data_IF_599739673098
#
_entry.id   IF_599739673098
#
_cell.length_a   1.000
_cell.length_b   1.000
_cell.length_c   1.000
_cell.angle_alpha   90.00
_cell.angle_beta   90.00
_cell.angle_gamma   90.00
#
_symmetry.space_group_name_H-M   'P 1'
#
loop_
_entity.id
_entity.type
_entity.pdbx_description
1 polymer ?
#
# COMPACT_ATOMS: atom_id res chain seq x y z
N UNK A 1 -9.31 16.26 -35.87
CA UNK A 1 -7.83 16.11 -35.60
C UNK A 1 -8.04 16.31 -34.06
N UNK A 2 -8.10 14.90 -33.25
CA UNK A 2 -8.48 14.43 -31.60
C UNK A 2 -7.00 14.33 -31.43
N UNK A 3 -6.43 14.98 -30.76
CA UNK A 3 -5.07 14.89 -29.94
C UNK A 3 -5.71 15.07 -28.37
N UNK A 4 -6.64 14.01 -28.09
CA UNK A 4 -7.12 13.58 -26.61
C UNK A 4 -5.51 13.46 -26.30
N UNK A 5 -4.72 14.38 -25.39
CA UNK A 5 -3.64 14.24 -24.64
C UNK A 5 -4.29 13.83 -23.77
N UNK A 6 -4.08 12.32 -23.75
CA UNK A 6 -4.44 11.48 -22.37
C UNK A 6 -2.90 11.25 -21.30
N UNK A 7 -2.61 12.80 -20.86
CA UNK A 7 -1.60 13.19 -20.09
C UNK A 7 -1.78 12.06 -18.79
N UNK A 8 -1.00 11.27 -18.42
CA UNK A 8 -1.32 10.27 -17.30
C UNK A 8 -1.50 11.06 -15.89
N UNK A 9 -2.31 10.45 -14.98
CA UNK A 9 -2.78 10.89 -14.29
C UNK A 9 -2.01 11.94 -13.31
N UNK A 10 -2.08 12.90 -12.76
CA UNK A 10 -1.10 13.39 -12.08
C UNK A 10 -0.72 12.71 -10.91
N UNK A 11 0.84 12.19 -10.53
CA UNK A 11 1.18 12.05 -9.65
C UNK A 11 1.35 10.17 -10.23
N UNK A 12 1.00 9.82 -11.29
CA UNK A 12 1.48 8.84 -11.81
C UNK A 12 2.94 8.05 -11.77
N UNK A 13 3.84 7.11 -10.97
CA UNK A 13 4.78 6.76 -10.91
C UNK A 13 5.69 7.67 -9.95
N UNK A 14 4.84 8.24 -9.14
CA UNK A 14 5.53 9.21 -8.12
C UNK A 14 4.93 8.06 -6.63
N UNK A 15 5.63 8.59 -6.12
CA UNK A 15 6.07 7.79 -4.58
C UNK A 15 4.52 8.54 -3.82
N UNK A 16 4.04 7.64 -3.06
CA UNK A 16 2.88 8.17 -2.23
C UNK A 16 3.00 9.52 -1.30
N UNK A 17 2.67 10.71 -0.76
CA UNK A 17 2.96 11.75 0.07
C UNK A 17 2.73 10.85 1.20
N UNK A 18 3.39 11.85 2.07
CA UNK A 18 3.58 11.15 3.39
C UNK A 18 2.02 11.38 4.11
N UNK A 19 1.45 10.44 4.93
CA UNK A 19 0.20 10.52 5.26
C UNK A 19 -1.11 9.41 3.92
N UNK A 20 -0.25 9.26 3.14
CA UNK A 20 -1.19 8.49 1.95
C UNK A 20 -1.95 6.68 2.59
N UNK A 21 -2.78 6.35 2.59
CA UNK A 21 -3.09 5.52 2.89
C UNK A 21 -2.96 4.33 1.82
N UNK A 22 -1.95 3.25 2.38
CA UNK A 22 -2.15 2.23 1.12
C UNK A 22 -2.87 0.66 1.78
N UNK A 23 -3.60 0.36 0.47
CA UNK A 23 -4.57 -0.97 0.59
C UNK A 23 -4.14 -1.74 -0.28
N UNK A 24 -3.35 -2.90 0.44
CA UNK A 24 -2.91 -4.20 -0.27
C UNK A 24 -3.94 -5.37 -0.31
N UNK A 25 -4.51 -5.68 -1.37
CA UNK A 25 -5.14 -7.31 -1.60
C UNK A 25 -4.29 -8.20 -1.07
N UNK A 26 -4.19 -9.30 -0.78
CA UNK A 26 -3.62 -10.48 -0.30
C UNK A 26 -4.20 -12.15 -0.64
N UNK A 27 -4.44 -12.15 -1.86
CA UNK A 27 -5.88 -13.29 -2.04
C UNK A 27 -5.03 -14.45 -1.12
N UNK A 28 -4.23 -14.98 -1.14
CA UNK A 28 -3.86 -16.16 -0.55
C UNK A 28 -3.21 -15.78 1.14
N UNK A 29 -3.48 -15.04 1.85
CA UNK A 29 -2.95 -14.82 3.06
C UNK A 29 -3.71 -15.46 4.10
N UNK A 30 -2.45 -16.70 4.61
CA UNK A 30 -2.93 -16.96 5.60
C UNK A 30 -2.65 -16.40 6.89
N UNK A 31 -3.68 -17.12 7.93
CA UNK A 31 -3.28 -16.00 9.75
C UNK A 31 -1.55 -16.77 10.01
N UNK A 32 -1.03 -15.56 10.56
CA UNK A 32 0.30 -15.40 11.32
C UNK A 32 1.13 -15.23 9.97
N UNK A 33 0.89 -15.13 8.47
CA UNK A 33 1.51 -14.35 7.69
C UNK A 33 1.75 -13.37 7.77
N UNK A 34 3.70 -13.01 7.72
CA UNK A 34 4.12 -11.12 8.09
C UNK A 34 4.14 -11.10 6.86
N UNK A 35 3.48 -10.11 6.17
CA UNK A 35 3.23 -9.12 5.21
C UNK A 35 4.48 -8.14 4.98
N UNK A 36 5.33 -7.93 4.36
CA UNK A 36 5.78 -6.58 3.91
C UNK A 36 5.94 -6.06 2.49
N UNK A 37 5.47 -4.50 2.81
CA UNK A 37 5.38 -3.55 2.00
C UNK A 37 6.58 -2.78 1.64
N UNK A 38 6.97 -2.58 0.65
CA UNK A 38 8.55 -1.75 0.35
C UNK A 38 7.91 -0.88 -1.08
N UNK A 39 8.17 0.92 -0.58
CA UNK A 39 7.89 1.73 -1.54
C UNK A 39 9.78 2.08 -2.24
N UNK A 40 9.78 1.95 -3.77
CA UNK A 40 10.97 1.85 -3.58
C UNK A 40 10.82 3.14 -4.42
N UNK A 41 12.27 3.80 -4.70
CA UNK A 41 13.11 5.05 -5.35
C UNK A 41 13.25 4.65 -6.60
N UNK A 42 13.28 5.43 -7.71
CA UNK A 42 13.06 5.25 -8.76
C UNK A 42 14.82 4.55 -9.51
N UNK A 43 15.77 5.04 -8.31
CA UNK A 43 16.89 3.82 -8.24
C UNK A 43 16.90 2.41 -8.06
N UNK A 44 15.58 2.43 -7.28
CA UNK A 44 15.42 0.87 -6.85
C UNK A 44 15.54 0.91 -4.83
N UNK A 45 16.72 2.07 -4.58
CA UNK A 45 16.58 2.01 -2.90
C UNK A 45 14.92 1.85 -2.34
N UNK A 46 15.68 1.32 -1.26
CA UNK A 46 14.05 1.00 -0.34
C UNK A 46 14.11 2.38 0.50
N UNK A 47 12.69 2.92 0.12
CA UNK A 47 12.12 4.56 0.90
C UNK A 47 11.39 4.45 2.07
N UNK A 48 10.63 3.26 1.76
CA UNK A 48 9.88 2.87 3.20
C UNK A 48 9.68 1.73 3.31
N UNK A 49 9.62 1.31 4.22
CA UNK A 49 9.10 -0.29 4.72
C UNK A 49 7.81 -0.70 5.75
N UNK A 50 7.10 -1.07 5.40
CA UNK A 50 5.94 -1.61 6.57
C UNK A 50 5.90 -2.92 6.39
N UNK A 51 5.77 -3.67 8.22
CA UNK A 51 5.32 -4.92 8.34
C UNK A 51 3.95 -5.44 9.06
N UNK A 52 3.22 -5.68 8.38
CA UNK A 52 2.43 -6.60 9.20
C UNK A 52 1.97 -7.63 9.27
N UNK A 53 1.41 -8.06 10.44
CA UNK A 53 1.29 -9.84 10.31
C UNK A 53 -0.52 -9.59 9.93
N UNK A 54 -0.82 -11.08 9.13
CA UNK A 54 -2.19 -10.96 8.42
C UNK A 54 -2.77 -11.61 10.11
N UNK A 55 -3.70 -11.19 10.89
CA UNK A 55 -4.60 -11.44 11.65
C UNK A 55 -5.73 -12.70 10.86
N UNK A 56 -6.29 -13.90 11.62
CA UNK A 56 -7.05 -14.49 11.60
C UNK A 56 -8.78 -13.31 11.29
N UNK A 57 -9.45 -13.80 10.28
CA UNK A 57 -10.60 -13.41 10.34
C UNK A 57 -11.42 -13.52 11.65
N UNK A 58 -11.82 -12.40 11.79
CA UNK A 58 -12.17 -12.88 13.47
C UNK A 58 -12.05 -12.02 14.92
N UNK A 59 -10.75 -11.11 14.70
CA UNK A 59 -10.50 -10.27 15.31
C UNK A 59 -11.49 -8.90 15.49
N UNK A 60 -12.62 -8.91 15.31
CA UNK A 60 -12.73 -7.22 15.28
C UNK A 60 -11.45 -6.50 16.28
N UNK A 61 -10.94 -5.51 15.38
CA UNK A 61 -10.09 -4.98 16.46
C UNK A 61 -11.15 -3.85 16.90
N UNK A 62 -11.22 -4.10 18.31
CA UNK A 62 -11.45 -3.19 19.71
C UNK A 62 -10.51 -2.45 19.79
N UNK A 63 -10.37 -0.79 19.00
CA UNK A 63 -9.77 0.07 19.42
C UNK A 63 -10.04 1.28 18.94
N UNK A 64 -11.29 1.60 19.24
CA UNK A 64 -11.67 2.38 19.45
C UNK A 64 -12.39 2.51 20.77
N UNK A 65 -12.35 3.26 21.45
CA UNK A 65 -12.48 3.39 23.30
C UNK A 65 -11.54 3.43 24.27
N UNK A 66 -11.08 4.60 24.33
CA UNK A 66 -11.05 5.74 25.45
C UNK A 66 -10.38 6.95 24.81
#
# INVERSE_FOLDING_TARGET
DGDGDGGAPAGQGENPPGGAALYYWLPAAEPGLTARLEILGRDGAVLRTFTGEVEAAGKKDDKDGK
#
